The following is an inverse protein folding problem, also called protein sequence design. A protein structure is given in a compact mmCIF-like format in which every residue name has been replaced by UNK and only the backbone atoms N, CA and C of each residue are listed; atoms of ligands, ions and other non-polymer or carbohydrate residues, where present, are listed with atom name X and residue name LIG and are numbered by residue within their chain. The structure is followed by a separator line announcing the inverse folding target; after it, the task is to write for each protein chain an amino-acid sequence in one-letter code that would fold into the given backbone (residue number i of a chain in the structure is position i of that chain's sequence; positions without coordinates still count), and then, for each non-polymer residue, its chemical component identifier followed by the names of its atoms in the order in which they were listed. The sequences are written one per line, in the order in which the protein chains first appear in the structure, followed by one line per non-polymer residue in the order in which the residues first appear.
data_IF_680237094849
#
_entry.id   IF_680237094849
#
_cell.length_a   1.000
_cell.length_b   1.000
_cell.length_c   1.000
_cell.angle_alpha   90.00
_cell.angle_beta   90.00
_cell.angle_gamma   90.00
#
_symmetry.space_group_name_H-M   'P 1'
#
loop_
_entity.id
_entity.type
_entity.pdbx_description
1 polymer ?
#
# COMPACT_ATOMS: atom_id res chain seq x y z
N UNK A 1 -9.60 4.20 0.39
CA UNK A 1 -8.05 3.35 0.49
C UNK A 1 -8.62 1.52 0.17
N UNK A 2 -8.16 0.92 -0.94
CA UNK A 2 -8.59 -0.28 -1.28
C UNK A 2 -8.25 -1.26 0.28
N UNK A 3 -9.40 -1.84 0.74
CA UNK A 3 -8.89 -2.70 1.94
C UNK A 3 -8.48 -4.27 1.07
N UNK A 4 -8.07 -4.86 1.31
CA UNK A 4 -7.15 -6.63 0.98
C UNK A 4 -6.41 -7.16 2.17
N UNK A 5 -7.37 -8.47 2.24
CA UNK A 5 -6.48 -9.31 2.98
C UNK A 5 -5.01 -9.74 2.53
N UNK A 6 -3.96 -9.19 2.96
CA UNK A 6 -2.50 -9.25 2.47
C UNK A 6 -2.07 -10.90 2.71
N UNK A 7 -2.15 -11.53 1.33
CA UNK A 7 -1.77 -12.90 1.37
C UNK A 7 -0.40 -12.75 0.55
N UNK A 8 0.42 -13.70 0.59
CA UNK A 8 1.90 -13.92 -0.62
C UNK A 8 1.06 -14.30 -1.35
N UNK A 9 0.09 -14.83 -1.69
CA UNK A 9 -0.50 -15.20 -3.24
C UNK A 9 -1.39 -14.13 -3.61
N UNK A 10 -2.10 -13.27 -2.87
CA UNK A 10 -2.69 -12.26 -3.30
C UNK A 10 -2.01 -10.98 -3.26
N UNK A 11 -0.75 -10.45 -2.89
CA UNK A 11 0.28 -9.85 -3.01
C UNK A 11 1.02 -10.07 -4.37
N UNK A 12 1.48 -11.31 -4.55
CA UNK A 12 2.46 -11.80 -5.78
C UNK A 12 1.20 -11.33 -7.22
N UNK A 13 -0.07 -11.53 -6.88
CA UNK A 13 -0.50 -11.57 -8.32
C UNK A 13 -1.29 -9.45 -8.60
N UNK A 14 -1.44 -9.17 -7.38
CA UNK A 14 -1.19 -7.40 -8.12
C UNK A 14 -0.43 -7.10 -8.80
N UNK A 15 -1.09 -6.98 -10.14
CA UNK A 15 0.02 -5.85 -11.27
C UNK A 15 0.40 -4.56 -10.14
N UNK A 16 1.81 -4.24 -10.81
CA UNK A 16 2.58 -2.75 -10.30
C UNK A 16 1.35 -1.61 -10.54
N UNK A 17 2.10 -0.71 -10.49
CA UNK A 17 1.08 0.82 -10.52
C UNK A 17 1.51 1.06 -11.85
N UNK A 18 -0.02 1.68 -12.71
CA UNK A 18 0.30 1.94 -13.72
C UNK A 18 -0.31 3.18 -13.70
N UNK A 19 0.36 4.49 -14.08
CA UNK A 19 -0.09 5.97 -14.18
C UNK A 19 -0.73 5.74 -15.14
N UNK A 20 -2.40 6.40 -14.85
CA UNK A 20 -3.19 7.05 -16.26
C UNK A 20 -2.90 8.64 -16.18
N UNK A 21 -2.67 8.70 -17.77
CA UNK A 21 -2.34 9.68 -18.19
C UNK A 21 -3.42 10.64 -17.82
N UNK A 22 -3.16 11.65 -16.88
CA UNK A 22 -3.57 12.44 -16.01
C UNK A 22 -3.22 12.57 -14.47
N UNK A 23 -3.01 11.24 -14.21
CA UNK A 23 -3.15 10.98 -12.62
C UNK A 23 -1.48 11.69 -12.06
N UNK A 24 -1.92 12.48 -10.58
CA UNK A 24 -0.43 12.82 -9.99
C UNK A 24 -0.02 11.76 -9.03
N UNK A 25 -0.52 10.85 -9.11
CA UNK A 25 -0.12 9.78 -8.19
C UNK A 25 0.81 8.58 -8.67
N UNK A 26 1.49 7.75 -8.46
CA UNK A 26 2.77 6.95 -8.67
C UNK A 26 2.84 5.84 -7.88
N UNK A 27 1.87 5.57 -6.93
CA UNK A 27 1.52 4.46 -6.33
C UNK A 27 0.43 4.20 -5.75
N UNK A 28 -0.54 2.88 -5.31
CA UNK A 28 -1.70 2.48 -5.03
C UNK A 28 -1.10 2.06 -3.30
N UNK A 29 -2.08 2.30 -2.44
CA UNK A 29 -1.55 1.79 -1.01
C UNK A 29 -3.29 0.58 -0.68
N UNK A 30 -2.40 -0.86 -0.53
CA UNK A 30 -3.08 -1.47 -0.15
C UNK A 30 -3.14 -1.74 1.58
N UNK A 31 -4.46 -2.09 2.51
CA UNK A 31 -4.42 -2.07 4.12
C UNK A 31 -4.81 -3.45 4.37
N UNK A 32 -4.05 -3.79 4.98
CA UNK A 32 -4.60 -5.26 5.26
C UNK A 32 -6.01 -5.39 5.84
N UNK A 33 -6.81 -6.62 6.38
CA UNK A 33 -8.27 -6.36 6.45
C UNK A 33 -7.87 -6.36 8.36
N UNK A 34 -6.88 -7.53 8.66
CA UNK A 34 -7.14 -7.97 10.11
C UNK A 34 -5.95 -7.44 10.42
N UNK A 35 -4.74 -6.98 10.06
CA UNK A 35 -3.74 -5.96 11.14
C UNK A 35 -4.09 -4.31 10.83
N UNK A 36 -4.64 -3.52 11.56
CA UNK A 36 -4.43 -2.40 11.65
C UNK A 36 -3.21 -1.94 11.50
N UNK A 37 -3.62 -0.83 10.81
CA UNK A 37 -2.02 -0.26 10.43
C UNK A 37 -0.95 -0.51 9.29
N UNK A 38 -1.18 -1.83 9.03
CA UNK A 38 -0.45 -2.54 8.30
C UNK A 38 -0.72 -2.79 6.81
N UNK A 39 0.04 -2.63 6.17
CA UNK A 39 -0.10 -2.49 4.63
C UNK A 39 1.13 -2.87 3.18
N UNK A 40 0.33 -3.00 2.27
CA UNK A 40 1.12 -2.68 0.83
C UNK A 40 1.64 -1.56 0.34
N UNK A 41 2.67 -0.72 0.05
CA UNK A 41 2.76 -0.10 -1.02
C UNK A 41 3.12 -0.41 -2.29
N UNK A 42 2.46 -0.39 -3.31
CA UNK A 42 3.12 -0.62 -4.73
C UNK A 42 2.88 0.44 -5.87
N UNK A 43 4.34 0.83 -6.18
CA UNK A 43 4.64 1.65 -7.39
C UNK A 43 5.10 0.65 -8.50
N UNK A 44 5.38 1.82 -9.54
CA UNK A 44 5.56 0.75 -11.00
C UNK A 44 6.46 -0.02 -11.24
N UNK A 45 7.65 -0.12 -9.98
CA UNK A 45 8.93 -1.09 -9.81
C UNK A 45 9.02 -1.76 -8.69
N UNK A 46 8.10 -1.68 -7.69
CA UNK A 46 8.03 -2.03 -6.52
C UNK A 46 6.58 -2.47 -5.39
N UNK A 47 6.70 -3.37 -5.02
CA UNK A 47 5.49 -3.99 -3.54
C UNK A 47 6.75 -3.80 -2.78
N UNK A 48 6.10 -2.79 -1.61
CA UNK A 48 7.02 -2.76 -0.35
C UNK A 48 6.10 -2.50 0.60
N UNK A 49 6.13 -3.50 1.69
CA UNK A 49 5.12 -3.20 2.98
C UNK A 49 5.68 -2.10 3.85
N UNK A 50 4.41 -1.57 4.48
CA UNK A 50 4.58 -0.44 4.82
C UNK A 50 3.57 -0.52 6.56
N UNK A 51 4.06 -0.10 7.46
CA UNK A 51 3.48 0.39 8.57
C UNK A 51 3.25 1.62 8.92
N UNK A 52 1.96 2.21 9.21
CA UNK A 52 1.35 3.12 9.60
C UNK A 52 1.22 3.45 10.97
N UNK A 53 1.67 4.04 11.95
CA UNK A 53 2.24 5.03 13.44
C UNK A 53 1.44 6.26 13.11
N UNK A 54 1.76 6.63 14.72
CA UNK A 54 1.38 7.99 15.19
C UNK A 54 2.84 8.29 15.85
N UNK A 55 3.41 8.98 15.40
CA UNK A 55 4.48 10.33 16.10
C UNK A 55 3.93 11.60 16.73
N UNK A 56 4.07 12.08 17.44
CA UNK A 56 3.80 13.45 18.14
C UNK A 56 2.44 13.75 17.54
N UNK A 57 1.59 12.87 17.57
CA UNK A 57 0.12 13.31 17.05
C UNK A 57 -0.11 13.04 15.13
N UNK A 58 1.20 12.73 14.59
CA UNK A 58 1.36 13.06 13.47
C UNK A 58 1.17 11.41 12.92
N UNK A 59 0.52 10.95 11.54
CA UNK A 59 0.49 10.21 11.04
C UNK A 59 2.22 10.15 10.43
N UNK A 60 2.42 8.73 10.57
CA UNK A 60 4.05 8.39 9.65
C UNK A 60 3.90 6.94 9.66
N UNK A 61 4.70 6.42 8.15
CA UNK A 61 4.65 5.40 7.34
C UNK A 61 5.95 5.12 7.37
N UNK A 62 6.78 4.23 7.61
CA UNK A 62 7.67 3.44 7.79
C UNK A 62 8.14 2.01 7.02
#
# INVERSE_FOLDING_TARGET
MPKLKLTKSGVERLPYYEASAGSSKNQELYWDTELAGFGLRVTGSSKTYIAEKRVNGRTVRS
#
